data_IF_377650433994
#
_entry.id   IF_377650433994
#
_cell.length_a   1.000
_cell.length_b   1.000
_cell.length_c   1.000
_cell.angle_alpha   90.00
_cell.angle_beta   90.00
_cell.angle_gamma   90.00
#
_symmetry.space_group_name_H-M   'P 1'
#
loop_
_entity.id
_entity.type
_entity.pdbx_description
1 polymer ?
#
# COMPACT_ATOMS: atom_id res chain seq x y z
N UNK A 1 15.98 -23.77 -11.18
CA UNK A 1 14.44 -24.01 -10.81
C UNK A 1 13.74 -24.44 -11.93
N UNK A 2 12.99 -25.94 -12.00
CA UNK A 2 12.13 -25.89 -12.87
C UNK A 2 11.18 -24.91 -13.56
N UNK A 3 11.07 -25.03 -14.79
CA UNK A 3 9.84 -24.61 -15.16
C UNK A 3 8.67 -24.76 -14.39
N UNK A 4 7.39 -24.19 -13.78
CA UNK A 4 6.53 -24.75 -13.26
C UNK A 4 5.66 -25.32 -14.61
N UNK A 5 5.49 -26.88 -15.28
CA UNK A 5 5.07 -26.92 -15.82
C UNK A 5 3.42 -27.29 -15.68
N UNK A 6 2.43 -27.58 -16.39
CA UNK A 6 1.16 -27.92 -16.25
C UNK A 6 1.03 -29.32 -15.43
N UNK A 7 2.17 -30.13 -15.98
CA UNK A 7 2.30 -31.94 -15.10
C UNK A 7 2.26 -31.34 -13.41
N UNK A 8 3.14 -30.47 -12.83
CA UNK A 8 3.44 -30.47 -11.65
C UNK A 8 2.12 -29.75 -10.85
N UNK A 9 1.05 -28.92 -11.91
CA UNK A 9 -0.05 -27.85 -11.11
C UNK A 9 -1.25 -29.83 -11.09
N UNK A 10 -1.82 -29.85 -10.40
CA UNK A 10 -3.16 -30.25 -10.40
C UNK A 10 -3.85 -29.81 -11.24
N UNK A 11 -4.24 -31.05 -12.48
CA UNK A 11 -4.88 -30.62 -13.79
C UNK A 11 -6.03 -29.31 -13.59
N UNK A 12 -5.78 -28.24 -13.44
CA UNK A 12 -6.77 -27.64 -13.83
C UNK A 12 -7.38 -26.98 -15.33
N UNK A 13 -8.56 -27.23 -15.65
CA UNK A 13 -9.01 -26.37 -17.35
C UNK A 13 -8.23 -25.22 -17.64
N UNK A 14 -8.60 -25.10 -18.63
CA UNK A 14 -7.31 -24.17 -19.30
C UNK A 14 -8.40 -22.39 -19.12
N UNK A 15 -7.37 -21.39 -18.51
CA UNK A 15 -7.87 -20.75 -17.61
C UNK A 15 -8.46 -20.29 -16.06
N UNK A 16 -8.07 -21.48 -15.96
CA UNK A 16 -8.18 -21.68 -14.00
C UNK A 16 -6.66 -21.19 -13.13
N UNK A 17 -7.06 -21.07 -12.50
CA UNK A 17 -6.28 -21.24 -11.00
C UNK A 17 -5.52 -23.05 -10.74
N UNK A 18 -4.25 -22.58 -10.55
CA UNK A 18 -3.98 -23.66 -10.08
C UNK A 18 -2.25 -23.46 -8.89
N UNK A 19 -2.78 -24.02 -7.85
CA UNK A 19 -2.04 -23.98 -6.77
C UNK A 19 -0.23 -25.16 -6.76
N UNK A 20 0.81 -24.32 -6.57
CA UNK A 20 1.77 -25.44 -6.73
C UNK A 20 1.84 -26.32 -6.24
N UNK A 21 2.10 -27.66 -6.53
CA UNK A 21 2.19 -29.04 -6.09
C UNK A 21 3.58 -29.18 -4.99
N UNK A 22 4.34 -28.13 -4.98
CA UNK A 22 5.64 -28.35 -4.10
C UNK A 22 5.16 -28.16 -2.70
N UNK A 23 3.47 -27.40 -2.49
CA UNK A 23 3.41 -26.86 -0.96
C UNK A 23 3.85 -25.88 -0.86
N UNK A 24 4.53 -24.99 -1.51
CA UNK A 24 4.93 -23.38 -1.29
C UNK A 24 3.87 -22.56 -1.12
N UNK A 25 2.12 -22.66 -1.70
CA UNK A 25 0.99 -22.45 -1.41
C UNK A 25 1.24 -20.72 -2.65
N UNK A 26 2.33 -21.10 -3.62
CA UNK A 26 2.19 -20.06 -4.98
C UNK A 26 1.15 -20.74 -6.03
N UNK A 27 0.70 -19.71 -6.22
CA UNK A 27 -0.97 -19.74 -7.44
C UNK A 27 -0.13 -19.30 -8.78
N UNK A 28 -0.36 -20.04 -9.96
CA UNK A 28 -0.47 -20.18 -11.07
C UNK A 28 -1.38 -19.99 -11.81
N UNK A 29 -1.83 -19.04 -12.98
CA UNK A 29 -2.88 -19.28 -14.27
C UNK A 29 -2.39 -19.76 -15.09
N UNK A 30 -3.36 -20.26 -16.34
CA UNK A 30 -3.42 -20.82 -17.61
C UNK A 30 -4.14 -20.31 -17.82
N UNK A 31 -3.80 -19.66 -19.38
CA UNK A 31 -4.72 -18.94 -20.50
C UNK A 31 -5.77 -20.06 -20.91
N UNK A 32 -6.63 -19.48 -21.97
CA UNK A 32 -7.58 -20.06 -22.58
C UNK A 32 -6.67 -21.35 -23.39
N UNK A 33 -5.38 -20.86 -23.64
CA UNK A 33 -4.79 -21.90 -24.60
C UNK A 33 -3.64 -22.78 -23.89
N UNK A 34 -3.80 -22.72 -22.56
CA UNK A 34 -3.08 -23.97 -21.51
C UNK A 34 -1.69 -23.25 -21.39
N UNK A 35 -1.37 -22.06 -21.74
CA UNK A 35 -0.28 -21.13 -21.56
C UNK A 35 -0.19 -21.07 -20.07
N UNK A 36 1.21 -21.23 -19.31
CA UNK A 36 1.15 -19.82 -18.03
C UNK A 36 1.03 -18.53 -18.10
N UNK A 37 0.45 -17.59 -17.94
CA UNK A 37 0.36 -16.17 -17.53
C UNK A 37 1.40 -15.87 -16.48
N UNK A 38 1.79 -14.81 -17.50
CA UNK A 38 3.22 -13.96 -16.71
C UNK A 38 3.16 -12.73 -16.77
N UNK A 39 3.04 -11.63 -15.99
CA UNK A 39 3.14 -10.58 -15.79
C UNK A 39 1.64 -9.65 -15.24
N UNK A 40 1.71 -8.91 -16.02
CA UNK A 40 0.14 -8.08 -15.68
C UNK A 40 -0.98 -9.18 -16.21
N UNK A 41 -1.98 -9.21 -16.04
CA UNK A 41 -3.70 -9.82 -15.88
C UNK A 41 -4.69 -9.35 -15.14
N UNK A 42 -5.44 -9.17 -15.88
CA UNK A 42 -6.63 -8.76 -15.18
C UNK A 42 -8.09 -9.67 -15.37
N UNK A 43 -9.22 -9.40 -14.98
CA UNK A 43 -9.99 -10.47 -14.92
C UNK A 43 -11.46 -9.77 -13.78
N UNK A 44 -12.54 -10.39 -14.56
CA UNK A 44 -13.44 -9.89 -13.47
C UNK A 44 -13.49 -9.56 -11.84
N UNK A 45 -12.04 -9.99 -11.35
CA UNK A 45 -12.60 -10.44 -9.69
C UNK A 45 -10.92 -9.28 -9.71
N UNK A 46 -10.16 -8.60 -10.27
CA UNK A 46 -9.48 -7.57 -10.38
C UNK A 46 -7.86 -7.54 -11.32
N UNK A 47 -7.20 -6.92 -10.88
CA UNK A 47 -5.68 -6.97 -11.60
C UNK A 47 -4.92 -7.54 -10.33
N UNK A 48 -3.95 -8.54 -11.58
CA UNK A 48 -3.05 -9.46 -10.87
C UNK A 48 -1.47 -9.70 -11.06
N UNK A 49 -0.77 -9.59 -10.63
CA UNK A 49 0.56 -9.70 -11.61
C UNK A 49 1.38 -11.35 -11.00
N UNK A 50 1.89 -12.11 -12.40
CA UNK A 50 2.52 -12.91 -12.40
C UNK A 50 4.04 -12.82 -12.62
N UNK A 51 4.99 -13.12 -11.83
CA UNK A 51 6.68 -13.50 -12.15
C UNK A 51 7.39 -13.69 -13.57
N UNK A 52 7.65 -12.88 -14.20
CA UNK A 52 8.08 -13.26 -15.64
C UNK A 52 8.69 -14.54 -15.91
N UNK A 53 9.24 -15.06 -14.80
CA UNK A 53 10.41 -16.06 -14.65
C UNK A 53 9.37 -17.73 -14.50
N UNK A 54 8.51 -17.48 -13.80
CA UNK A 54 8.38 -18.70 -12.62
C UNK A 54 6.55 -18.63 -13.12
N UNK A 55 5.93 -17.53 -13.55
CA UNK A 55 4.76 -17.28 -13.60
C UNK A 55 4.01 -17.15 -12.11
N UNK A 56 4.57 -17.10 -10.96
CA UNK A 56 4.04 -17.38 -9.74
C UNK A 56 3.31 -16.23 -9.85
N UNK A 57 1.98 -16.01 -8.78
CA UNK A 57 1.19 -14.83 -8.89
C UNK A 57 2.37 -13.97 -7.30
N UNK A 58 1.74 -12.75 -7.52
CA UNK A 58 2.58 -11.83 -6.83
C UNK A 58 1.82 -11.97 -5.74
N UNK A 59 1.88 -11.82 -4.10
CA UNK A 59 1.39 -11.13 -2.73
C UNK A 59 2.42 -10.67 -2.05
N UNK A 60 1.61 -9.67 -0.86
CA UNK A 60 2.19 -8.68 -0.34
C UNK A 60 2.18 -7.28 -1.27
N UNK A 61 3.44 -6.74 -0.68
CA UNK A 61 4.42 -5.31 -1.39
C UNK A 61 5.50 -6.07 -2.14
N UNK A 62 5.32 -5.96 -3.47
CA UNK A 62 6.01 -5.78 -4.56
C UNK A 62 6.56 -4.84 -5.81
N UNK A 63 7.96 -4.56 -5.81
CA UNK A 63 8.19 -3.66 -6.53
C UNK A 63 8.22 -4.40 -8.17
N UNK A 64 7.98 -3.52 -9.03
CA UNK A 64 7.80 -4.11 -10.38
C UNK A 64 7.78 -2.78 -11.38
N UNK A 65 9.04 -2.79 -12.42
CA UNK A 65 9.70 -1.65 -13.16
C UNK A 65 9.75 -0.62 -12.57
N UNK A 66 10.73 -0.56 -10.83
CA UNK A 66 10.55 0.19 -10.26
C UNK A 66 9.08 1.41 -9.44
N UNK A 67 8.15 0.71 -9.50
CA UNK A 67 7.11 1.00 -8.96
C UNK A 67 6.64 0.35 -7.70
N UNK A 68 6.08 0.47 -6.57
CA UNK A 68 5.65 -0.20 -5.40
C UNK A 68 4.19 -0.63 -5.88
N UNK A 69 4.06 -1.91 -5.65
CA UNK A 69 2.25 -2.68 -5.53
C UNK A 69 2.00 -3.16 -4.33
N UNK A 70 0.83 -3.28 -3.48
CA UNK A 70 0.13 -4.20 -2.75
C UNK A 70 -0.96 -4.95 -3.26
N UNK A 71 -0.55 -6.90 -2.70
CA UNK A 71 -1.06 -7.55 -3.40
C UNK A 71 -1.56 -7.37 -2.39
N UNK A 72 -3.23 -8.43 -2.67
CA UNK A 72 -3.55 -8.96 -1.32
C UNK A 72 -3.04 -10.37 -1.00
N UNK A 73 -2.88 -10.92 0.21
CA UNK A 73 -1.87 -11.90 0.67
C UNK A 73 -2.69 -13.37 0.54
N UNK A 74 -4.24 -13.31 1.03
CA UNK A 74 -5.06 -14.14 0.19
C UNK A 74 -5.23 -14.38 -1.24
N UNK A 75 -5.76 -13.42 -1.58
CA UNK A 75 -6.57 -13.14 -3.11
C UNK A 75 -5.55 -12.80 -4.05
N UNK A 76 -4.76 -12.19 -3.99
CA UNK A 76 -3.67 -11.80 -4.78
C UNK A 76 -3.80 -10.79 -6.00
N UNK A 77 -5.10 -10.20 -5.34
CA UNK A 77 -5.57 -8.61 -6.01
C UNK A 77 -5.06 -7.76 -5.87
N UNK A 78 -4.64 -6.79 -7.26
CA UNK A 78 -3.89 -5.63 -6.61
C UNK A 78 -4.74 -4.40 -5.57
N UNK A 79 -4.59 -4.13 -4.73
CA UNK A 79 -5.16 -3.36 -3.93
C UNK A 79 -4.41 -2.13 -3.74
N UNK A 80 -3.39 -1.75 -4.05
CA UNK A 80 -2.35 -0.35 -3.87
C UNK A 80 -1.54 -0.45 -4.90
N UNK A 81 -1.20 1.00 -6.03
CA UNK A 81 0.38 1.15 -6.32
C UNK A 81 0.68 2.51 -6.10
N UNK A 82 2.02 2.51 -5.94
CA UNK A 82 2.89 4.22 -5.80
C UNK A 82 3.29 3.99 -7.21
N UNK A 83 3.17 4.94 -7.91
CA UNK A 83 4.27 5.18 -9.20
C UNK A 83 4.99 6.01 -8.68
N UNK A 84 6.34 6.24 -9.34
CA UNK A 84 7.52 7.09 -9.11
C UNK A 84 7.13 8.85 -8.65
N UNK A 85 5.90 9.07 -9.44
CA UNK A 85 5.36 10.57 -9.20
C UNK A 85 4.52 10.51 -7.55
N UNK A 86 3.91 9.85 -7.79
CA UNK A 86 2.88 9.69 -6.08
C UNK A 86 4.03 9.62 -5.25
N UNK A 87 4.85 8.50 -5.43
CA UNK A 87 6.47 8.35 -4.78
C UNK A 87 7.10 10.00 -4.20
N UNK A 88 7.25 10.48 -4.98
CA UNK A 88 8.00 11.85 -5.25
C UNK A 88 6.94 13.11 -4.21
N UNK A 89 6.09 12.88 -4.45
CA UNK A 89 4.79 14.08 -3.64
C UNK A 89 4.59 13.25 -2.35
N UNK A 90 4.64 12.13 -2.14
CA UNK A 90 4.56 11.53 -0.54
C UNK A 90 6.03 11.74 0.22
N UNK A 91 7.07 11.46 -0.32
CA UNK A 91 8.33 11.74 0.00
C UNK A 91 8.53 13.55 0.66
N UNK A 92 7.84 14.08 -0.07
CA UNK A 92 7.98 15.65 -0.21
C UNK A 92 7.18 16.32 1.40
N UNK A 93 6.16 15.47 1.45
CA UNK A 93 5.41 15.46 2.61
C UNK A 93 6.32 14.94 3.84
N UNK A 94 6.87 13.79 3.69
CA UNK A 94 7.70 12.97 4.67
C UNK A 94 8.91 14.54 5.17
N UNK A 95 9.50 14.79 4.47
CA UNK A 95 10.46 15.93 4.42
C UNK A 95 10.19 17.29 5.12
N UNK A 96 8.84 17.52 4.92
CA UNK A 96 8.12 18.98 5.77
C UNK A 96 7.83 18.37 7.29
N UNK A 97 7.16 17.61 6.90
CA UNK A 97 7.13 16.42 8.41
C UNK A 97 8.14 16.90 9.56
N UNK A 98 9.48 15.95 8.71
CA UNK A 98 10.66 15.83 9.44
C UNK A 98 11.38 17.11 9.71
N UNK A 99 10.91 18.39 9.21
CA UNK A 99 11.44 20.21 9.29
C UNK A 99 10.91 20.31 10.28
N UNK A 100 9.06 20.18 10.77
CA UNK A 100 8.12 20.49 11.23
C UNK A 100 8.71 19.94 12.71
N UNK A 101 9.29 18.61 12.49
CA UNK A 101 9.50 18.17 13.94
C UNK A 101 10.75 18.65 14.78
N UNK A 102 11.63 18.52 13.58
CA UNK A 102 13.53 18.71 14.12
C UNK A 102 13.35 20.07 14.28
N UNK A 103 12.69 21.00 13.91
CA UNK A 103 12.87 22.07 14.07
C UNK A 103 12.06 22.50 15.69
N UNK A 104 11.58 21.62 16.48
CA UNK A 104 10.84 21.50 17.93
C UNK A 104 11.65 20.81 18.98
N UNK A 105 12.47 20.38 18.20
CA UNK A 105 13.86 19.25 18.93
C UNK A 105 13.60 17.34 19.35
N UNK A 106 12.37 17.55 18.20
CA UNK A 106 11.43 16.12 17.91
C UNK A 106 12.71 15.05 17.36
N UNK A 107 12.29 14.10 17.11
CA UNK A 107 12.86 13.02 16.16
C UNK A 107 12.50 12.90 15.05
N UNK A 108 13.40 12.73 13.61
CA UNK A 108 12.64 12.81 12.68
C UNK A 108 12.06 11.39 12.68
N UNK A 109 11.16 11.32 11.88
CA UNK A 109 10.06 10.11 11.50
C UNK A 109 10.65 9.05 10.34
N UNK A 110 11.03 7.85 10.62
CA UNK A 110 11.53 6.96 9.54
C UNK A 110 10.69 6.62 8.45
N UNK A 111 10.72 6.29 7.18
CA UNK A 111 9.90 6.18 6.16
C UNK A 111 9.81 5.09 6.14
N UNK A 112 8.57 4.00 6.10
CA UNK A 112 8.03 2.50 6.25
C UNK A 112 7.47 2.46 4.93
N UNK A 113 8.42 1.54 3.98
CA UNK A 113 7.55 1.04 2.57
C UNK A 113 6.21 0.33 3.06
N UNK A 114 6.09 -0.20 4.23
CA UNK A 114 4.60 -1.14 4.73
C UNK A 114 3.77 0.22 4.64
N UNK A 115 4.09 1.20 5.23
CA UNK A 115 3.01 2.69 5.68
C UNK A 115 3.02 2.90 4.82
N UNK A 116 4.08 3.12 3.73
CA UNK A 116 3.85 4.10 2.18
C UNK A 116 2.52 3.15 1.35
N UNK A 117 2.92 1.85 1.33
CA UNK A 117 1.57 1.07 0.57
C UNK A 117 0.50 1.44 1.15
N UNK A 118 0.21 1.29 3.08
CA UNK A 118 -0.86 1.33 3.58
C UNK A 118 -1.41 2.40 3.26
N UNK A 119 -0.68 3.44 3.48
CA UNK A 119 -1.56 4.87 3.11
C UNK A 119 -1.83 5.44 1.78
N UNK A 120 -1.35 4.42 1.03
CA UNK A 120 -1.38 4.98 -0.36
C UNK A 120 -3.16 4.39 -0.88
N UNK A 121 -3.55 2.81 -0.21
CA UNK A 121 -4.45 1.61 -0.29
C UNK A 121 -5.67 2.95 -0.04
N UNK A 122 -5.27 3.37 1.43
CA UNK A 122 -6.14 4.77 2.56
C UNK A 122 -6.73 5.78 1.15
N UNK A 123 -5.52 6.32 0.85
CA UNK A 123 -5.77 7.41 -0.09
C UNK A 123 -6.60 7.05 -1.20
N UNK A 124 -6.73 5.70 -1.55
CA UNK A 124 -7.84 5.58 -2.98
C UNK A 124 -9.03 5.69 -2.15
N UNK A 125 -8.79 4.23 -1.19
CA UNK A 125 -10.45 4.64 -0.36
C UNK A 125 -11.12 5.99 0.18
N UNK A 126 -10.03 7.06 0.17
CA UNK A 126 -10.95 8.41 0.43
C UNK A 126 -11.54 8.81 -0.85
N UNK A 127 -11.65 8.28 -1.84
CA UNK A 127 -12.23 8.71 -2.82
C UNK A 127 -13.86 8.14 -3.01
N UNK A 128 -13.59 6.77 -2.29
CA UNK A 128 -15.04 6.02 -2.15
C UNK A 128 -15.80 6.75 -0.97
N UNK A 129 -14.58 6.87 0.00
CA UNK A 129 -15.58 7.53 1.44
C UNK A 129 -14.50 8.26 2.24
N UNK A 130 -14.81 9.82 2.10
CA UNK A 130 -13.72 10.28 2.74
C UNK A 130 -14.08 10.28 4.93
N UNK A 131 -13.20 9.43 5.02
CA UNK A 131 -13.79 9.16 6.66
C UNK A 131 -12.65 8.17 6.88
N UNK A 132 -12.28 8.35 8.89
CA UNK A 132 -11.28 7.65 9.38
C UNK A 132 -11.93 6.07 9.41
N UNK A 133 -13.13 5.57 8.94
CA UNK A 133 -13.75 4.45 8.94
C UNK A 133 -13.58 4.42 7.56
N UNK A 134 -13.17 2.87 7.10
CA UNK A 134 -12.93 2.33 5.65
C UNK A 134 -14.18 2.21 5.30
N UNK A 135 -13.84 1.70 3.75
CA UNK A 135 -15.73 1.56 3.12
C UNK A 135 -16.27 0.29 3.40
N UNK A 136 -15.20 -0.56 3.59
CA UNK A 136 -16.14 -1.69 4.54
C UNK A 136 -16.56 -2.11 5.52
N UNK A 137 -16.52 -0.53 6.41
CA UNK A 137 -16.88 -0.21 7.62
C UNK A 137 -16.18 -0.74 8.80
N UNK A 138 -14.84 -1.20 8.87
CA UNK A 138 -13.26 -1.17 9.51
C UNK A 138 -13.21 0.21 9.96
N UNK A 139 -12.07 0.21 11.22
CA UNK A 139 -11.34 1.21 11.30
C UNK A 139 -9.75 1.23 10.36
N UNK A 140 -9.60 2.67 10.42
CA UNK A 140 -8.30 2.81 9.54
C UNK A 140 -7.32 2.00 9.48
N UNK A 141 -7.15 1.57 11.01
CA UNK A 141 -5.78 1.02 11.58
C UNK A 141 -6.19 -0.50 10.94
N UNK A 142 -6.82 -1.21 10.73
CA UNK A 142 -7.40 -2.90 9.57
C UNK A 142 -6.25 -3.29 9.05
N UNK A 143 -5.78 -1.64 8.09
CA UNK A 143 -4.83 -1.92 7.20
C UNK A 143 -3.29 -2.69 7.69
N UNK A 144 -3.59 -1.94 8.49
CA UNK A 144 -1.81 -2.47 9.47
C UNK A 144 -1.84 -3.82 9.93
N UNK A 145 -2.58 -4.04 10.19
CA UNK A 145 -2.60 -5.56 10.89
C UNK A 145 -2.61 -6.64 9.71
N UNK A 146 -2.98 -6.38 8.32
CA UNK A 146 -3.27 -7.37 7.08
C UNK A 146 -1.74 -6.99 6.55
N UNK A 147 -1.31 -5.92 6.72
CA UNK A 147 0.60 -6.04 6.64
C UNK A 147 1.29 -6.58 7.50
N UNK A 148 0.83 -7.23 8.75
CA UNK A 148 1.24 -7.84 9.65
C UNK A 148 2.79 -6.27 10.15
N UNK A 149 1.91 -5.19 10.44
CA UNK A 149 2.45 -4.29 10.97
C UNK A 149 1.78 -3.97 12.41
N UNK A 150 2.83 -4.38 13.55
CA UNK A 150 3.01 -4.51 15.07
C UNK A 150 3.29 -2.82 15.60
N UNK A 151 2.25 -2.11 16.16
CA UNK A 151 2.44 -0.97 17.15
C UNK A 151 1.83 -1.02 18.43
N UNK A 152 2.56 0.23 19.02
CA UNK A 152 1.91 0.54 20.58
C UNK A 152 1.02 1.83 20.22
N UNK A 153 1.28 2.23 19.51
CA UNK A 153 0.55 3.57 18.76
C UNK A 153 0.78 3.99 17.29
N UNK A 154 -0.70 4.39 17.10
CA UNK A 154 -0.68 4.74 15.45
C UNK A 154 -1.40 6.05 15.61
N UNK A 155 -1.64 6.60 14.41
CA UNK A 155 -2.48 7.98 13.99
C UNK A 155 -2.70 7.82 12.05
N UNK A 156 -3.72 8.87 11.92
CA UNK A 156 -4.09 8.98 10.51
C UNK A 156 -4.25 10.20 10.14
N UNK A 157 -3.91 10.95 9.42
CA UNK A 157 -4.25 12.36 9.08
C UNK A 157 -4.61 12.23 7.54
N UNK A 158 -5.80 12.34 7.30
CA UNK A 158 -6.57 12.59 6.00
C UNK A 158 -6.27 14.31 5.33
N UNK A 159 -6.62 14.06 4.23
CA UNK A 159 -6.89 15.62 3.29
C UNK A 159 -6.96 15.15 2.02
N UNK A 160 -8.22 15.96 1.27
CA UNK A 160 -8.65 16.10 0.02
C UNK A 160 -8.79 17.20 -0.41
N UNK A 161 -8.10 17.73 -1.79
CA UNK A 161 -7.92 18.84 -2.85
C UNK A 161 -6.81 19.74 -3.11
N UNK A 162 -5.92 19.19 -1.98
CA UNK A 162 -4.65 20.01 -2.47
C UNK A 162 -3.69 19.38 -2.69
N UNK A 163 -2.95 20.33 -4.01
CA UNK A 163 -2.62 19.89 -5.19
C UNK A 163 -1.12 19.95 -5.23
N UNK A 164 -0.53 20.38 -4.07
CA UNK A 164 0.89 20.14 -3.76
C UNK A 164 1.04 19.90 -2.13
N UNK A 165 2.21 19.31 -1.99
CA UNK A 165 2.97 18.67 -0.76
C UNK A 165 2.89 20.13 0.16
N UNK A 166 3.30 21.32 -0.22
CA UNK A 166 3.08 22.23 1.14
C UNK A 166 1.74 22.48 1.72
N UNK A 167 1.00 22.51 0.05
CA UNK A 167 -0.18 23.07 0.13
C UNK A 167 -0.95 22.08 2.14
N UNK A 168 -0.78 20.52 1.80
CA UNK A 168 -1.46 19.58 2.59
C UNK A 168 -1.01 19.69 3.83
N UNK A 169 0.44 20.21 3.98
CA UNK A 169 1.16 20.37 5.59
C UNK A 169 1.08 21.57 5.83
N UNK A 170 0.67 22.17 5.07
CA UNK A 170 0.19 23.28 5.60
C UNK A 170 -1.02 23.81 6.51
N UNK A 171 -2.05 23.01 5.68
CA UNK A 171 -3.50 22.52 6.70
C UNK A 171 -3.34 22.22 7.61
N UNK A 172 -2.98 20.74 7.91
CA UNK A 172 -2.57 19.90 8.53
C UNK A 172 -1.72 20.33 9.87
N UNK A 173 -0.89 21.21 9.85
CA UNK A 173 -0.21 22.08 10.68
C UNK A 173 -1.38 23.45 11.32
N UNK A 174 -2.15 23.50 10.42
CA UNK A 174 -3.08 24.71 11.52
C UNK A 174 -4.19 24.35 11.72
N UNK A 175 -4.36 22.90 11.70
CA UNK A 175 -5.10 22.33 11.88
C UNK A 175 -4.93 21.50 13.86
N UNK A 176 -5.51 21.92 14.62
CA UNK A 176 -5.12 21.38 15.76
C UNK A 176 -5.06 19.73 16.03
N UNK A 177 -6.15 18.90 15.92
CA UNK A 177 -5.84 17.55 16.22
C UNK A 177 -4.50 17.20 14.54
N UNK A 178 -4.48 17.36 13.38
CA UNK A 178 -3.84 17.13 12.32
C UNK A 178 -2.25 17.51 12.75
N UNK A 179 -1.87 18.42 13.83
CA UNK A 179 -0.81 19.25 13.86
C UNK A 179 -0.30 18.55 15.58
N UNK A 180 -0.76 18.17 15.89
CA UNK A 180 -0.95 17.00 16.59
C UNK A 180 -0.09 15.59 16.84
N UNK A 181 -0.94 15.15 15.82
CA UNK A 181 -0.77 13.70 15.65
C UNK A 181 1.02 13.79 14.69
N UNK A 182 1.48 14.61 13.38
CA UNK A 182 2.82 15.47 13.21
C UNK A 182 3.74 15.35 14.07
N UNK A 183 3.58 16.30 15.00
CA UNK A 183 4.45 16.49 16.57
C UNK A 183 4.31 15.47 17.72
N UNK A 184 3.28 14.63 17.31
CA UNK A 184 3.48 13.59 18.52
C UNK A 184 4.94 12.85 18.81
N UNK A 185 5.32 12.89 19.87
CA UNK A 185 7.02 11.79 20.21
C UNK A 185 6.82 10.72 20.15
N UNK A 186 5.71 9.92 20.44
CA UNK A 186 5.37 9.05 20.41
C UNK A 186 5.49 7.66 19.35
N UNK A 187 5.81 8.68 17.91
CA UNK A 187 5.65 7.61 16.55
C UNK A 187 6.92 7.73 16.42
N UNK A 188 7.42 6.82 15.68
CA UNK A 188 8.93 6.55 15.14
C UNK A 188 8.98 6.19 13.63
N UNK A 189 7.99 5.69 12.80
CA UNK A 189 7.68 5.45 11.27
C UNK A 189 6.25 6.38 11.03
N UNK A 190 6.46 6.69 9.54
CA UNK A 190 5.48 7.34 8.74
C UNK A 190 5.29 7.25 7.41
N UNK A 191 4.00 6.49 6.83
CA UNK A 191 4.33 6.75 5.60
C UNK A 191 2.73 7.14 5.03
N UNK A 192 3.15 7.72 3.91
CA UNK A 192 1.87 8.86 3.00
C UNK A 192 1.74 8.25 1.92
N UNK A 193 0.54 8.32 1.69
CA UNK A 193 -0.61 7.74 0.28
C UNK A 193 -0.77 9.69 -0.15
N UNK A 194 -0.39 10.01 -1.23
CA UNK A 194 -1.06 10.70 -2.38
C UNK A 194 -1.92 9.44 -3.76
N UNK A 195 -3.06 10.68 -3.69
CA UNK A 195 -3.77 9.58 -5.44
C UNK A 195 -4.09 10.66 -5.59
N UNK A 196 -4.58 10.70 -7.01
CA UNK A 196 -5.71 11.58 -7.79
C UNK A 196 -6.45 10.89 -8.49
N UNK A 197 -7.67 10.75 -8.15
CA UNK A 197 -9.46 10.32 -8.89
C UNK A 197 -9.78 11.37 -9.52
N UNK A 198 -10.03 11.23 -10.52
CA UNK A 198 -11.08 12.05 -11.30
C UNK A 198 -10.40 13.71 -11.09
N UNK A 199 -9.16 13.47 -11.21
CA UNK A 199 -8.67 14.63 -10.79
C UNK A 199 -8.78 15.89 -9.81
N UNK A 200 -9.36 14.59 -8.92
CA UNK A 200 -9.19 15.34 -7.50
C UNK A 200 -8.41 14.40 -6.31
N UNK A 201 -7.12 15.33 -5.77
CA UNK A 201 -6.07 14.52 -4.70
C UNK A 201 -7.01 14.31 -3.76
N UNK A 202 -6.52 13.13 -2.96
CA UNK A 202 -6.54 12.61 -1.76
C UNK A 202 -4.74 12.34 -1.14
N UNK A 203 -5.09 12.34 -0.02
CA UNK A 203 -3.83 12.39 1.16
C UNK A 203 -4.52 11.99 2.26
N UNK A 204 -3.31 11.23 2.66
CA UNK A 204 -2.79 9.78 3.74
C UNK A 204 -1.75 10.03 4.61
N UNK A 205 -1.60 10.88 5.55
CA UNK A 205 -0.77 10.15 6.78
C UNK A 205 -0.78 8.85 7.57
N UNK A 206 -0.26 8.15 7.62
CA UNK A 206 0.12 7.32 8.89
C UNK A 206 1.14 7.48 9.34
N UNK A 207 0.90 6.77 10.53
CA UNK A 207 2.24 7.07 12.09
C UNK A 207 2.04 5.79 12.75
N UNK A 208 3.01 5.63 13.11
CA UNK A 208 3.55 4.24 14.01
C UNK A 208 4.23 4.58 15.25
N UNK A 209 4.33 4.01 15.67
CA UNK A 209 4.99 4.01 16.92
C UNK A 209 5.20 2.86 17.74
N UNK A 210 6.65 2.34 18.57
CA UNK A 210 6.48 1.47 19.55
C UNK A 210 6.03 1.80 21.05
N UNK A 211 5.74 0.69 21.64
CA UNK A 211 5.88 1.34 23.02
C UNK A 211 7.26 1.03 23.89
N UNK A 212 7.00 2.23 24.38
CA UNK A 212 8.77 2.26 25.26
C UNK A 212 8.78 0.79 26.38
N UNK A 213 9.47 0.20 26.13
CA UNK A 213 9.81 -0.88 26.73
C UNK A 213 10.98 -0.75 28.11
#
# INVERSE_FOLDING_TARGET
AKAVSKDVYQESEAGDWAENADGTGKWVRYDANGHMVKGWDTNNDGTYYFDQVYGTMAKGIVTIDGNLYLFDVDTGVMQASITTSEEAMADRVIELVNQERTSRGLQPLVKDDRLMVAAAARAKELSQRYSHTRPNGSECFTILWHLGIDYGYAGENIAMGQRTPEIVMNDWMNSSGHRANILNENYDCIGVGYTMVDGYPYWVQLFTGDFDL
#
